data_IF_517158308394
#
_entry.id   IF_517158308394
#
_cell.length_a   1.000
_cell.length_b   1.000
_cell.length_c   1.000
_cell.angle_alpha   90.00
_cell.angle_beta   90.00
_cell.angle_gamma   90.00
#
_symmetry.space_group_name_H-M   'P 1'
#
loop_
_entity.id
_entity.type
_entity.pdbx_description
1 polymer ?
#
# COMPACT_ATOMS: atom_id res chain seq x y z
N UNK A 1 10.97 -37.60 60.17
CA UNK A 1 11.62 -36.64 59.83
C UNK A 1 11.61 -36.93 57.87
N UNK A 2 11.47 -37.87 57.28
CA UNK A 2 12.02 -38.71 56.05
C UNK A 2 11.13 -37.96 55.27
N UNK A 3 9.87 -37.96 55.64
CA UNK A 3 8.47 -37.27 54.12
C UNK A 3 9.02 -35.66 54.26
N UNK A 4 9.27 -34.62 55.13
CA UNK A 4 9.55 -33.44 55.01
C UNK A 4 10.80 -33.29 53.79
N UNK A 5 11.86 -34.14 54.37
CA UNK A 5 12.79 -33.92 53.36
C UNK A 5 12.55 -34.43 52.05
N UNK A 6 11.97 -35.24 51.98
CA UNK A 6 11.63 -36.00 50.11
C UNK A 6 10.83 -34.86 49.91
N UNK A 7 9.86 -33.97 50.26
CA UNK A 7 9.07 -32.81 50.04
C UNK A 7 9.94 -31.62 49.58
N UNK A 8 10.53 -31.44 50.17
CA UNK A 8 11.65 -30.35 50.34
C UNK A 8 12.31 -30.64 48.11
N UNK A 9 13.26 -32.39 48.42
CA UNK A 9 13.97 -32.47 47.39
C UNK A 9 12.71 -32.32 46.00
N UNK A 10 11.46 -33.21 46.30
CA UNK A 10 10.89 -32.80 44.89
C UNK A 10 10.45 -31.61 44.38
N UNK A 11 10.21 -30.89 45.44
CA UNK A 11 10.03 -29.26 45.27
C UNK A 11 11.12 -28.56 44.56
N UNK A 12 12.65 -29.38 44.68
CA UNK A 12 13.54 -28.24 44.50
C UNK A 12 14.14 -29.00 42.92
N UNK A 13 13.60 -30.40 42.63
CA UNK A 13 13.64 -31.19 41.34
C UNK A 13 12.72 -30.19 40.39
N UNK A 14 11.55 -29.94 40.74
CA UNK A 14 10.37 -29.36 39.97
C UNK A 14 10.96 -28.14 39.50
N UNK A 15 11.42 -27.01 40.57
CA UNK A 15 11.62 -25.65 40.46
C UNK A 15 12.60 -25.71 39.10
N UNK A 16 13.97 -26.92 39.34
CA UNK A 16 14.99 -26.44 38.28
C UNK A 16 14.59 -27.57 36.82
N UNK A 17 13.73 -28.39 36.75
CA UNK A 17 13.58 -28.80 36.28
C UNK A 17 12.30 -27.57 35.02
N UNK A 18 11.55 -27.18 35.61
CA UNK A 18 10.63 -26.20 35.11
C UNK A 18 11.52 -25.14 34.24
N UNK A 19 12.22 -24.66 35.19
CA UNK A 19 12.90 -23.39 35.27
C UNK A 19 13.97 -23.62 33.46
N UNK A 20 14.62 -25.21 33.41
CA UNK A 20 15.40 -25.44 32.65
C UNK A 20 14.49 -25.40 30.92
N UNK A 21 13.45 -26.10 31.15
CA UNK A 21 12.73 -26.32 29.79
C UNK A 21 11.69 -24.86 29.66
N UNK A 22 11.93 -24.07 30.57
CA UNK A 22 12.04 -22.04 30.19
C UNK A 22 12.42 -21.94 29.32
N UNK A 23 13.65 -21.87 29.71
CA UNK A 23 14.69 -21.25 29.46
C UNK A 23 14.91 -21.57 28.05
N UNK A 24 15.16 -23.44 27.44
CA UNK A 24 15.03 -23.75 26.12
C UNK A 24 13.91 -23.43 25.27
N UNK A 25 13.16 -23.38 25.95
CA UNK A 25 11.43 -22.57 25.40
C UNK A 25 11.99 -21.06 24.60
N UNK A 26 12.52 -20.16 25.87
CA UNK A 26 12.61 -19.03 25.62
C UNK A 26 13.84 -18.66 24.13
N UNK A 27 14.68 -19.77 24.51
CA UNK A 27 15.85 -19.18 23.53
C UNK A 27 14.91 -19.36 22.39
N UNK A 28 14.12 -20.65 22.30
CA UNK A 28 13.52 -21.40 21.00
C UNK A 28 12.67 -20.35 20.42
N UNK A 29 11.73 -19.51 20.83
CA UNK A 29 10.96 -18.43 20.44
C UNK A 29 11.85 -17.05 20.02
N UNK A 30 13.01 -17.08 20.63
CA UNK A 30 13.82 -15.36 20.33
C UNK A 30 14.51 -15.97 19.18
N UNK A 31 14.86 -17.13 18.92
CA UNK A 31 15.45 -17.71 17.75
C UNK A 31 14.29 -17.76 16.15
N UNK A 32 12.83 -18.02 16.53
CA UNK A 32 11.93 -17.51 15.65
C UNK A 32 11.29 -16.41 15.33
N UNK A 33 11.46 -15.49 16.65
CA UNK A 33 11.16 -14.39 16.51
C UNK A 33 12.66 -13.19 15.67
N UNK A 34 14.08 -13.79 15.48
CA UNK A 34 14.86 -13.04 15.15
C UNK A 34 14.68 -13.37 13.50
N UNK A 35 14.01 -14.66 13.39
CA UNK A 35 14.51 -14.95 12.20
C UNK A 35 12.99 -14.38 11.24
N UNK A 36 12.03 -14.47 12.14
CA UNK A 36 10.74 -13.38 11.12
C UNK A 36 11.20 -12.16 11.14
N UNK A 37 12.18 -11.37 12.25
CA UNK A 37 12.50 -10.15 11.89
C UNK A 37 13.56 -10.07 10.75
N UNK A 38 14.47 -10.54 10.22
CA UNK A 38 14.95 -10.69 9.60
C UNK A 38 14.35 -10.71 7.52
N UNK A 39 13.75 -11.78 7.70
CA UNK A 39 12.46 -12.09 6.29
C UNK A 39 11.74 -10.52 6.49
N UNK A 40 11.29 -10.07 7.88
CA UNK A 40 10.33 -8.44 7.67
C UNK A 40 11.55 -7.38 6.96
N UNK A 41 12.59 -7.46 7.41
CA UNK A 41 13.86 -6.61 7.17
C UNK A 41 13.95 -6.76 5.47
N UNK A 42 14.32 -7.89 5.37
CA UNK A 42 14.78 -8.37 4.14
C UNK A 42 13.68 -7.74 2.91
N UNK A 43 12.50 -8.29 3.31
CA UNK A 43 11.03 -7.81 2.35
C UNK A 43 10.99 -5.94 2.63
N UNK A 44 11.10 -5.82 3.30
CA UNK A 44 11.61 -4.14 3.56
C UNK A 44 12.91 -3.10 2.45
N UNK A 45 13.47 -4.05 2.78
CA UNK A 45 14.92 -3.70 1.36
C UNK A 45 14.16 -3.94 0.20
N UNK A 46 13.74 -4.89 0.21
CA UNK A 46 13.43 -4.92 -1.57
C UNK A 46 12.36 -4.12 -2.29
N UNK A 47 11.31 -3.67 -1.27
CA UNK A 47 10.08 -3.03 -1.43
C UNK A 47 10.60 -1.48 -1.29
N UNK A 48 11.89 -1.13 -0.49
CA UNK A 48 12.47 -0.01 -0.47
C UNK A 48 13.42 0.24 -1.68
N UNK A 49 14.11 -0.53 -2.51
CA UNK A 49 14.85 -0.82 -3.49
C UNK A 49 14.24 -0.76 -4.91
N UNK A 50 12.98 -0.66 -4.75
CA UNK A 50 11.73 -0.98 -6.03
C UNK A 50 11.23 0.42 -5.76
N UNK A 51 10.87 1.66 -4.74
CA UNK A 51 10.55 2.32 -4.43
C UNK A 51 11.04 3.49 -5.09
N UNK A 52 12.65 3.31 -4.60
CA UNK A 52 13.87 4.00 -5.40
C UNK A 52 13.91 4.50 -6.87
N UNK A 53 13.62 2.60 -7.57
CA UNK A 53 13.83 2.64 -8.79
C UNK A 53 12.55 3.07 -9.70
N UNK A 54 11.56 3.21 -8.91
CA UNK A 54 10.09 3.57 -9.12
C UNK A 54 10.16 5.14 -8.90
N UNK A 55 10.72 5.98 -8.06
CA UNK A 55 10.84 7.04 -7.74
C UNK A 55 11.51 7.92 -8.61
N UNK A 56 12.96 7.24 -9.14
CA UNK A 56 13.76 7.70 -10.39
C UNK A 56 13.10 7.57 -11.65
N UNK A 57 11.98 6.78 -12.20
CA UNK A 57 11.67 6.58 -13.14
C UNK A 57 10.56 8.01 -13.50
N UNK A 58 9.98 7.96 -11.88
CA UNK A 58 9.22 9.14 -12.51
C UNK A 58 9.68 10.20 -12.16
N UNK A 59 10.73 10.53 -11.66
CA UNK A 59 11.52 12.01 -12.01
C UNK A 59 12.23 12.62 -13.36
N UNK A 60 12.50 11.08 -13.66
CA UNK A 60 12.97 11.25 -15.16
C UNK A 60 12.13 11.23 -16.23
N UNK A 61 10.68 11.21 -15.71
CA UNK A 61 9.44 11.27 -16.71
C UNK A 61 8.82 12.66 -16.59
N UNK A 62 9.10 13.37 -15.28
CA UNK A 62 8.57 14.64 -15.24
C UNK A 62 9.94 15.92 -15.49
N UNK A 63 11.06 15.33 -15.80
CA UNK A 63 12.06 16.16 -17.06
C UNK A 63 11.69 16.99 -17.71
N UNK A 64 11.98 18.54 -17.53
CA UNK A 64 11.12 19.20 -18.11
C UNK A 64 11.16 18.93 -20.01
N UNK A 65 12.48 18.16 -20.62
CA UNK A 65 12.24 17.93 -21.73
C UNK A 65 11.53 16.61 -22.06
N UNK A 66 11.30 15.67 -21.06
CA UNK A 66 10.95 14.74 -21.21
C UNK A 66 9.12 14.87 -21.48
N UNK A 67 8.71 15.90 -20.57
CA UNK A 67 7.54 16.36 -20.36
C UNK A 67 7.30 17.29 -21.83
N UNK A 68 7.92 18.18 -22.08
CA UNK A 68 8.07 18.88 -23.39
C UNK A 68 7.40 17.95 -24.47
N UNK A 69 8.29 16.55 -24.87
CA UNK A 69 7.82 15.93 -25.86
C UNK A 69 6.31 15.01 -25.43
N UNK A 70 6.17 14.81 -24.26
CA UNK A 70 5.02 13.81 -24.08
C UNK A 70 4.05 15.03 -24.20
N UNK A 71 4.09 16.25 -24.24
CA UNK A 71 2.92 16.90 -24.37
C UNK A 71 3.01 17.89 -25.46
N UNK A 72 4.18 17.53 -26.72
CA UNK A 72 4.41 18.39 -27.77
C UNK A 72 2.89 18.31 -28.64
N UNK A 73 2.36 19.20 -28.83
CA UNK A 73 1.31 19.50 -30.11
C UNK A 73 0.17 19.28 -29.20
N UNK A 74 -0.02 18.61 -27.80
CA UNK A 74 -1.22 18.84 -26.93
C UNK A 74 -1.87 19.98 -26.18
N UNK A 75 -0.44 20.52 -25.28
CA UNK A 75 -0.65 21.63 -25.14
C UNK A 75 -1.03 23.10 -26.01
N UNK A 76 -0.70 23.31 -27.36
CA UNK A 76 -0.51 23.86 -28.05
C UNK A 76 -2.21 24.81 -28.15
N UNK A 77 -2.39 25.96 -27.70
CA UNK A 77 -3.51 26.21 -27.56
C UNK A 77 -3.92 26.15 -29.09
N UNK A 78 -5.38 25.82 -29.21
CA UNK A 78 -6.64 25.43 -30.59
C UNK A 78 -6.53 26.81 -31.14
N UNK A 79 -6.09 27.13 -32.48
CA UNK A 79 -6.45 28.10 -33.21
C UNK A 79 -7.78 28.82 -32.62
N UNK A 80 -8.28 30.14 -32.93
CA UNK A 80 -9.38 30.67 -32.73
C UNK A 80 -10.93 29.69 -33.33
N UNK A 81 -10.82 29.31 -34.24
CA UNK A 81 -11.17 28.48 -35.32
C UNK A 81 -11.83 27.18 -34.82
N UNK A 82 -10.93 26.54 -33.74
CA UNK A 82 -11.32 25.26 -33.33
C UNK A 82 -11.45 25.92 -31.73
N UNK A 83 -11.31 26.63 -31.08
CA UNK A 83 -12.16 27.07 -29.80
C UNK A 83 -13.85 27.36 -29.42
N UNK A 84 -14.51 26.20 -29.20
CA UNK A 84 -16.04 26.50 -28.85
C UNK A 84 -15.94 27.39 -27.43
N UNK A 85 -16.87 28.41 -27.45
CA UNK A 85 -17.05 29.14 -26.64
C UNK A 85 -18.60 28.59 -26.48
N UNK A 86 -18.84 28.27 -24.75
CA UNK A 86 -20.15 27.97 -24.07
C UNK A 86 -20.48 28.85 -23.48
N UNK A 87 -21.33 29.18 -23.82
CA UNK A 87 -22.58 30.90 -23.01
C UNK A 87 -22.91 30.20 -21.68
N UNK A 88 -23.57 30.40 -20.76
CA UNK A 88 -24.40 30.11 -19.83
C UNK A 88 -25.34 29.03 -20.24
N UNK A 89 -26.31 30.07 -20.47
CA UNK A 89 -27.69 29.83 -21.54
C UNK A 89 -27.43 27.88 -22.52
N UNK A 90 -25.67 28.07 -23.19
CA UNK A 90 -25.76 26.98 -24.26
C UNK A 90 -25.71 25.65 -22.98
N UNK A 91 -24.89 26.34 -21.72
CA UNK A 91 -24.92 24.63 -20.51
C UNK A 91 -25.99 24.54 -20.04
N UNK A 92 -27.21 25.76 -20.00
CA UNK A 92 -28.04 25.51 -18.80
C UNK A 92 -29.47 24.63 -20.21
N UNK A 93 -29.24 24.52 -21.31
CA UNK A 93 -29.95 24.13 -22.36
C UNK A 93 -29.36 22.72 -22.64
N UNK A 94 -28.24 22.32 -22.20
CA UNK A 94 -27.78 21.74 -22.14
C UNK A 94 -28.32 20.49 -21.08
N UNK A 95 -28.01 21.35 -19.62
CA UNK A 95 -28.21 20.61 -18.83
C UNK A 95 -29.95 19.73 -18.68
N UNK A 96 -30.79 20.41 -19.81
CA UNK A 96 -31.99 20.10 -19.71
C UNK A 96 -32.69 19.50 -20.60
N UNK A 97 -31.15 19.10 -22.06
CA UNK A 97 -31.10 18.48 -22.41
C UNK A 97 -31.59 16.70 -22.56
N UNK A 98 -31.89 16.09 -23.22
CA UNK A 98 -32.05 14.92 -23.38
C UNK A 98 -31.11 13.60 -23.42
N UNK A 99 -29.58 14.16 -24.36
CA UNK A 99 -28.45 14.05 -24.22
C UNK A 99 -27.40 14.06 -22.67
N UNK A 100 -27.81 14.95 -21.93
CA UNK A 100 -27.17 14.65 -20.78
C UNK A 100 -27.86 13.49 -19.78
N UNK A 101 -29.21 14.04 -19.97
CA UNK A 101 -29.99 12.78 -19.04
C UNK A 101 -29.45 11.06 -19.63
N UNK A 102 -29.36 10.84 -20.67
CA UNK A 102 -28.78 9.38 -21.51
C UNK A 102 -27.36 9.84 -20.78
N UNK A 103 -26.77 10.52 -21.21
CA UNK A 103 -25.11 9.96 -20.72
C UNK A 103 -25.01 9.53 -18.86
N UNK A 104 -25.76 10.66 -18.37
CA UNK A 104 -25.85 10.27 -16.64
C UNK A 104 -26.82 8.76 -16.41
N UNK A 105 -27.36 8.43 -17.40
CA UNK A 105 -28.04 7.02 -16.90
C UNK A 105 -26.42 6.27 -17.47
N UNK A 106 -26.21 6.42 -18.59
CA UNK A 106 -25.21 5.25 -19.13
C UNK A 106 -23.76 5.80 -18.18
N UNK A 107 -23.23 6.48 -17.32
CA UNK A 107 -22.62 6.59 -16.16
C UNK A 107 -23.02 5.89 -15.32
N UNK A 108 -24.43 5.45 -14.90
CA UNK A 108 -24.65 4.95 -13.74
C UNK A 108 -24.90 3.39 -14.15
N UNK A 109 -24.86 2.93 -14.96
CA UNK A 109 -25.08 1.58 -15.34
C UNK A 109 -24.00 0.75 -14.91
N UNK A 110 -22.72 1.89 -15.26
CA UNK A 110 -21.55 1.07 -15.69
C UNK A 110 -20.96 1.06 -14.29
N UNK A 111 -20.97 2.35 -13.17
CA UNK A 111 -21.02 1.76 -11.45
C UNK A 111 -21.87 0.73 -10.98
N UNK A 112 -22.63 0.66 -11.60
CA UNK A 112 -24.09 -0.83 -10.90
C UNK A 112 -22.99 -2.06 -11.69
N UNK A 113 -22.11 -2.12 -12.21
CA UNK A 113 -22.03 -2.88 -12.81
C UNK A 113 -20.19 -3.84 -12.58
N UNK A 114 -19.70 -2.87 -11.36
CA UNK A 114 -18.43 -3.59 -10.45
C UNK A 114 -18.83 -4.10 -8.83
#
# INVERSE_FOLDING_TARGET
MNRVWWMFVILAVSLFGSGAISIVWLRMEISATAKNCGNLEDQREMVARELRELRGRKSRMLRPSMLAQLVEGRLRVPSVRRTVHVTEREMDSYLHSEIARSNNLDRRAILTRQ
#
